data_IF_782543511079
#
_entry.id   IF_782543511079
#
_cell.length_a   1.000
_cell.length_b   1.000
_cell.length_c   1.000
_cell.angle_alpha   90.00
_cell.angle_beta   90.00
_cell.angle_gamma   90.00
#
_symmetry.space_group_name_H-M   'P 1'
#
loop_
_entity.id
_entity.type
_entity.pdbx_description
1 polymer ?
#
# COMPACT_ATOMS: atom_id res chain seq x y z
N UNK A 1 -0.18 -0.92 -20.49
CA UNK A 1 0.18 -2.39 -19.41
C UNK A 1 -0.74 -1.97 -18.21
N UNK A 2 -1.28 -2.77 -17.42
CA UNK A 2 -1.99 -2.41 -16.08
C UNK A 2 -0.54 -2.82 -15.28
N UNK A 3 -0.61 -2.01 -14.11
CA UNK A 3 0.80 -2.54 -12.78
C UNK A 3 -0.46 -3.86 -12.13
N UNK A 4 0.68 -4.94 -12.01
CA UNK A 4 0.30 -6.21 -10.90
C UNK A 4 1.39 -6.34 -10.02
N UNK A 5 1.09 -7.47 -9.11
CA UNK A 5 1.88 -7.93 -7.99
C UNK A 5 3.14 -7.85 -9.32
N UNK A 6 4.50 -7.77 -8.59
CA UNK A 6 5.68 -7.55 -8.91
C UNK A 6 6.35 -6.53 -9.92
N UNK A 7 5.59 -5.54 -10.33
CA UNK A 7 5.01 -4.43 -10.70
C UNK A 7 5.56 -3.10 -10.11
N UNK A 8 6.36 -2.22 -10.61
CA UNK A 8 5.98 -0.93 -10.45
C UNK A 8 5.12 0.16 -10.24
N UNK A 9 4.88 0.33 -8.47
CA UNK A 9 3.23 1.47 -8.42
C UNK A 9 3.44 2.19 -9.33
N UNK A 10 2.33 2.53 -10.09
CA UNK A 10 1.45 3.89 -10.73
C UNK A 10 2.13 5.20 -10.29
N UNK A 11 2.43 6.14 -10.67
CA UNK A 11 2.73 7.50 -10.23
C UNK A 11 1.26 7.91 -9.39
N UNK A 12 1.23 8.25 -8.76
CA UNK A 12 0.03 8.88 -7.74
C UNK A 12 0.28 10.18 -6.71
N UNK A 13 -0.16 11.14 -6.88
CA UNK A 13 -0.03 12.06 -5.39
C UNK A 13 -1.62 12.00 -4.44
N UNK A 14 -1.22 12.37 -3.51
CA UNK A 14 -2.31 12.32 -2.74
C UNK A 14 -2.67 13.23 -1.52
N UNK A 15 -3.43 13.31 -0.73
CA UNK A 15 -2.99 14.61 0.39
C UNK A 15 -3.33 13.62 2.04
N UNK A 16 -1.68 14.63 2.37
CA UNK A 16 -0.80 14.26 3.29
C UNK A 16 0.11 16.03 3.93
N UNK A 17 -0.93 16.14 4.96
CA UNK A 17 -0.14 17.62 5.76
C UNK A 17 0.48 18.84 5.16
N UNK A 18 0.48 18.65 3.65
CA UNK A 18 1.04 20.10 2.89
C UNK A 18 2.54 20.63 3.22
N UNK A 19 3.65 19.21 2.39
CA UNK A 19 4.87 19.45 1.32
C UNK A 19 5.00 17.99 0.95
N UNK A 20 5.38 18.13 -0.56
CA UNK A 20 5.61 16.08 -0.71
C UNK A 20 4.92 15.49 -0.53
N UNK A 21 3.76 15.25 -1.61
CA UNK A 21 2.39 14.17 -1.28
C UNK A 21 2.62 13.22 -2.81
N UNK A 22 3.52 12.88 -3.45
CA UNK A 22 3.84 11.86 -4.67
C UNK A 22 4.31 10.08 -4.02
N UNK A 23 4.46 9.71 -4.98
CA UNK A 23 4.78 8.41 -4.36
C UNK A 23 6.23 8.08 -4.32
N UNK A 24 7.53 9.48 -4.56
CA UNK A 24 8.50 9.27 -4.36
C UNK A 24 8.91 9.84 -3.30
N UNK A 25 7.79 10.69 -2.60
CA UNK A 25 8.74 10.94 -1.43
C UNK A 25 8.38 9.94 0.03
N UNK A 26 7.17 8.98 -0.76
CA UNK A 26 7.24 7.99 0.17
C UNK A 26 8.35 6.50 -0.02
N UNK A 27 8.80 6.44 -1.35
CA UNK A 27 9.39 5.42 -1.68
C UNK A 27 10.99 5.57 -0.74
N UNK A 28 11.69 4.40 -0.94
CA UNK A 28 12.91 4.62 0.07
C UNK A 28 12.79 4.45 1.52
N UNK A 29 11.67 5.64 2.02
CA UNK A 29 11.41 5.33 3.63
C UNK A 29 10.44 4.19 4.41
N UNK A 30 9.36 4.19 3.44
CA UNK A 30 8.45 3.57 3.60
C UNK A 30 7.79 2.59 3.01
N UNK A 31 7.32 1.41 3.23
CA UNK A 31 6.42 0.41 2.92
C UNK A 31 5.11 0.87 2.78
N UNK A 32 4.03 0.85 2.07
CA UNK A 32 2.88 1.68 2.63
C UNK A 32 1.38 0.76 1.84
N UNK A 33 0.49 1.34 2.69
CA UNK A 33 -0.33 0.63 2.16
C UNK A 33 -2.23 1.73 1.50
N UNK A 34 -2.23 1.16 0.01
CA UNK A 34 -3.37 1.92 -0.30
C UNK A 34 -4.44 1.33 -0.18
N UNK A 35 -5.49 1.42 0.72
CA UNK A 35 -6.80 0.77 0.85
C UNK A 35 -7.88 2.12 0.80
N UNK A 36 -9.07 0.55 0.66
CA UNK A 36 -10.40 1.28 0.61
C UNK A 36 -11.27 0.02 1.09
N UNK A 37 -11.47 0.18 2.74
CA UNK A 37 -12.63 -1.09 2.63
C UNK A 37 -13.22 -0.53 4.03
N UNK A 38 -14.10 -1.24 3.91
CA UNK A 38 -15.45 -1.40 4.99
C UNK A 38 -15.08 -2.21 5.88
N UNK A 39 -14.55 -3.03 5.55
CA UNK A 39 -14.74 -4.34 6.70
C UNK A 39 -12.86 -4.63 7.07
N UNK A 40 -12.06 -3.56 6.92
CA UNK A 40 -10.50 -3.51 7.73
C UNK A 40 -10.56 -1.96 7.60
N UNK A 41 -10.36 -1.28 8.85
CA UNK A 41 -10.18 0.14 9.37
C UNK A 41 -8.50 -0.04 9.87
N UNK A 42 -7.50 0.30 9.37
CA UNK A 42 -6.50 0.64 10.12
C UNK A 42 -6.10 2.18 10.48
N UNK A 43 -7.11 2.76 10.54
CA UNK A 43 -6.48 3.98 11.58
C UNK A 43 -6.73 3.57 12.97
N UNK A 44 -7.09 2.57 13.35
CA UNK A 44 -7.27 1.95 15.09
C UNK A 44 -5.54 1.41 14.87
N UNK A 45 -4.38 1.12 13.63
CA UNK A 45 -3.40 0.83 13.59
C UNK A 45 -2.65 1.68 13.61
N UNK A 46 -2.57 2.52 13.09
CA UNK A 46 -1.51 3.83 12.49
C UNK A 46 -0.27 3.66 13.08
N UNK A 47 -0.53 3.93 14.36
CA UNK A 47 0.81 4.23 15.12
C UNK A 47 1.74 3.09 15.38
N UNK A 48 1.07 2.10 15.21
CA UNK A 48 1.96 0.15 15.23
C UNK A 48 2.69 0.06 13.17
N UNK A 49 1.51 0.74 12.71
CA UNK A 49 2.38 0.60 11.19
C UNK A 49 3.26 0.93 11.13
N UNK A 50 3.24 2.48 11.65
CA UNK A 50 4.16 3.31 11.40
C UNK A 50 5.58 2.99 12.26
N UNK A 51 5.69 2.28 13.44
CA UNK A 51 6.28 1.93 13.76
C UNK A 51 7.21 0.79 13.06
N UNK A 52 6.51 -0.02 12.21
CA UNK A 52 6.59 -1.05 12.05
C UNK A 52 7.11 -0.43 9.90
N UNK A 53 7.66 1.32 9.94
CA UNK A 53 7.93 1.46 8.73
C UNK A 53 7.04 1.35 7.76
N UNK A 54 5.53 1.25 8.45
CA UNK A 54 4.60 0.67 7.12
C UNK A 54 3.77 2.32 6.93
N UNK A 55 3.50 3.00 6.02
CA UNK A 55 2.95 4.53 5.45
C UNK A 55 1.35 4.03 5.40
N UNK A 56 0.34 4.06 6.34
CA UNK A 56 -1.55 3.82 5.17
C UNK A 56 -1.46 5.49 4.85
N UNK A 57 -2.39 4.94 3.25
CA UNK A 57 -2.78 6.00 2.67
C UNK A 57 -4.27 5.45 2.58
N UNK A 58 -5.29 6.14 2.79
CA UNK A 58 -6.50 5.61 2.73
C UNK A 58 -6.78 6.38 1.04
N UNK A 59 -7.38 5.49 0.42
CA UNK A 59 -8.29 6.20 -1.13
C UNK A 59 -8.51 7.08 -1.41
N UNK A 60 -9.30 7.92 -0.36
CA UNK A 60 -9.79 9.25 -0.81
C UNK A 60 -9.20 10.46 -0.03
N UNK A 61 -7.21 9.79 0.07
CA UNK A 61 -6.73 10.55 0.45
C UNK A 61 -6.18 10.47 -1.39
N UNK A 62 -6.08 10.44 -2.60
CA UNK A 62 -5.48 9.78 -4.04
C UNK A 62 -6.12 10.70 -4.39
N UNK A 63 -4.87 11.80 -4.91
CA UNK A 63 -5.65 13.12 -5.98
C UNK A 63 -5.73 12.41 -7.18
N UNK A 64 -4.65 11.94 -8.15
CA UNK A 64 -4.84 10.75 -9.15
C UNK A 64 -6.23 10.49 -9.86
N UNK A 65 -6.95 10.79 -9.96
CA UNK A 65 -7.97 10.48 -10.61
C UNK A 65 -8.35 8.73 -11.50
N UNK A 66 -7.15 8.74 -12.35
CA UNK A 66 -7.18 7.42 -13.14
C UNK A 66 -6.02 6.51 -12.43
N UNK A 67 -5.60 6.75 -11.36
CA UNK A 67 -4.63 5.97 -10.44
C UNK A 67 -5.36 4.58 -10.69
N UNK A 68 -6.26 4.00 -10.08
CA UNK A 68 -6.98 2.82 -9.96
C UNK A 68 -7.19 1.78 -11.34
N UNK A 69 -7.17 2.58 -12.89
CA UNK A 69 -7.31 2.45 -13.62
C UNK A 69 -5.65 1.87 -14.21
N UNK A 70 -4.65 2.30 -13.61
CA UNK A 70 -3.30 2.10 -14.04
C UNK A 70 -2.95 0.90 -13.55
N UNK A 71 -3.92 0.06 -12.52
CA UNK A 71 -3.68 -1.10 -11.63
C UNK A 71 -4.44 -2.34 -11.98
N UNK A 72 -4.02 -3.43 -12.59
CA UNK A 72 -4.65 -4.62 -12.12
C UNK A 72 -5.67 -4.89 -11.18
N UNK A 73 -7.13 -4.18 -11.01
CA UNK A 73 -7.99 -4.51 -10.06
C UNK A 73 -9.09 -4.80 -10.81
N UNK A 74 -9.77 -5.87 -9.56
CA UNK A 74 -11.06 -6.00 -10.37
C UNK A 74 -12.34 -5.01 -9.81
N UNK A 75 -11.87 -5.33 -8.31
CA UNK A 75 -13.11 -4.53 -7.51
C UNK A 75 -12.54 -3.41 -7.15
N UNK A 76 -12.82 -2.26 -7.04
CA UNK A 76 -12.21 -0.99 -6.78
C UNK A 76 -13.12 -0.54 -5.85
N UNK A 77 -13.89 -0.85 -5.23
CA UNK A 77 -14.91 -1.09 -4.19
C UNK A 77 -14.70 -1.19 -2.83
N UNK A 78 -13.93 -2.27 -2.84
CA UNK A 78 -12.69 -2.91 -1.49
C UNK A 78 -11.67 -3.64 -2.27
N UNK A 79 -10.91 -2.37 -1.44
CA UNK A 79 -9.69 -3.34 -1.91
C UNK A 79 -8.36 -2.68 -0.69
N UNK A 80 -7.19 -3.65 -0.89
CA UNK A 80 -5.99 -3.19 0.06
C UNK A 80 -4.69 -3.36 -1.33
N UNK A 81 -3.69 -2.56 -0.89
CA UNK A 81 -2.73 -2.50 -1.94
C UNK A 81 -1.81 -2.38 -1.05
N UNK A 82 -0.33 -3.57 -1.07
CA UNK A 82 0.35 -3.59 -0.12
C UNK A 82 1.50 -3.16 -1.06
N UNK A 83 2.84 -1.94 -0.67
CA UNK A 83 3.52 -1.67 -1.78
C UNK A 83 4.92 -1.85 -0.95
N UNK A 84 6.06 -2.47 -1.20
CA UNK A 84 7.57 -2.39 -0.24
C UNK A 84 7.86 -1.03 -0.47
N UNK A 85 8.87 -0.36 -0.12
CA UNK A 85 9.82 0.58 0.31
C UNK A 85 10.22 0.84 -1.02
N UNK A 86 10.86 -0.05 -2.14
CA UNK A 86 11.22 0.40 -3.20
C UNK A 86 10.02 0.75 -4.32
N UNK A 87 8.81 0.68 -3.96
CA UNK A 87 7.80 0.74 -4.86
C UNK A 87 6.90 -0.43 -5.69
N UNK A 88 7.59 -1.51 -5.10
CA UNK A 88 6.82 -3.02 -5.98
C UNK A 88 5.94 -3.32 -5.19
N UNK A 89 4.99 -3.48 -6.21
CA UNK A 89 3.46 -3.97 -5.84
C UNK A 89 3.23 -5.70 -4.95
N UNK A 90 3.56 -5.54 -3.93
CA UNK A 90 3.79 -6.54 -2.42
C UNK A 90 2.39 -7.53 -2.53
N UNK A 91 1.64 -7.21 -2.68
CA UNK A 91 0.35 -7.63 -2.68
C UNK A 91 -1.31 -6.79 -3.12
N UNK A 92 -1.78 -7.03 -3.49
CA UNK A 92 -3.11 -6.77 -4.11
C UNK A 92 -4.38 -7.61 -3.55
N UNK A 93 -5.28 -7.24 -2.72
CA UNK A 93 -6.26 -8.15 -2.15
C UNK A 93 -7.72 -7.66 -2.88
N UNK A 94 -8.70 -7.87 -2.49
CA UNK A 94 -10.06 -7.83 -2.80
C UNK A 94 -11.13 -8.17 -2.19
N UNK A 95 -12.17 -7.09 -2.25
CA UNK A 95 -13.52 -7.67 -1.09
C UNK A 95 -12.95 -8.31 -0.39
N UNK A 96 -14.03 -9.84 -0.14
CA UNK A 96 -13.41 -10.60 1.36
C UNK A 96 -11.87 -11.17 1.45
N UNK A 97 -11.17 -11.03 0.68
CA UNK A 97 -10.27 -11.38 0.39
C UNK A 97 -9.21 -9.95 1.36
N UNK A 98 -9.11 -9.26 1.81
CA UNK A 98 -8.33 -8.19 1.80
C UNK A 98 -7.92 -8.74 3.67
N UNK A 99 -7.00 -8.91 3.93
CA UNK A 99 -6.58 -9.57 4.58
C UNK A 99 -6.59 -8.48 6.55
N UNK A 100 -6.49 -9.05 7.02
CA UNK A 100 -6.43 -8.17 8.50
C UNK A 100 -5.38 -7.74 8.87
N UNK A 101 -5.61 -7.35 9.92
CA UNK A 101 -4.64 -6.49 10.75
C UNK A 101 -3.16 -7.14 10.90
N UNK A 102 -3.37 -8.62 11.15
CA UNK A 102 -1.93 -9.60 11.82
C UNK A 102 -1.64 -10.40 10.26
N UNK A 103 -2.42 -10.42 9.44
CA UNK A 103 -1.97 -10.90 8.32
C UNK A 103 -1.06 -10.16 7.32
N UNK A 104 -1.56 -8.34 7.55
CA UNK A 104 -1.02 -7.47 7.07
C UNK A 104 0.60 -7.35 7.65
N UNK A 105 0.61 -7.47 8.74
CA UNK A 105 1.87 -7.30 9.55
C UNK A 105 2.88 -8.69 9.29
N UNK A 106 2.35 -9.74 9.02
CA UNK A 106 3.19 -10.72 8.35
C UNK A 106 3.60 -10.89 7.49
N UNK A 107 2.99 -10.39 6.09
CA UNK A 107 3.21 -9.96 4.85
C UNK A 107 4.34 -9.25 5.33
N UNK A 108 4.41 -7.99 5.89
CA UNK A 108 5.33 -6.77 5.85
C UNK A 108 6.96 -7.78 6.61
N UNK A 109 6.07 -8.40 7.61
CA UNK A 109 7.67 -8.94 8.28
C UNK A 109 8.45 -9.90 7.49
N UNK A 110 7.52 -11.09 6.30
CA UNK A 110 7.92 -11.61 5.50
C UNK A 110 9.12 -11.12 3.98
N UNK A 111 8.22 -9.86 3.73
CA UNK A 111 9.16 -9.16 2.92
C UNK A 111 10.53 -8.14 3.47
N UNK A 112 10.39 -7.81 4.60
CA UNK A 112 11.95 -7.32 5.38
C UNK A 112 12.62 -8.37 5.39
N UNK A 113 11.96 -10.18 5.93
CA UNK A 113 12.93 -10.67 6.38
C UNK A 113 13.54 -11.62 4.92
N UNK A 114 12.67 -11.11 3.84
CA UNK A 114 13.15 -11.64 2.47
C UNK A 114 14.63 -11.10 1.73
N UNK A 115 13.96 -9.98 2.07
CA UNK A 115 15.65 -9.00 1.74
C UNK A 115 16.99 -8.81 2.69
N UNK A 116 16.87 -9.91 3.59
CA UNK A 116 17.92 -10.17 4.52
C UNK A 116 18.25 -10.96 4.15
N UNK A 117 17.68 -11.93 3.46
CA UNK A 117 18.65 -13.40 3.07
C UNK A 117 19.82 -13.10 2.13
N UNK A 118 19.58 -12.22 1.22
CA UNK A 118 20.32 -12.25 0.14
C UNK A 118 21.34 -11.31 0.04
N UNK A 119 22.07 -11.23 1.49
CA UNK A 119 23.72 -10.26 1.21
C UNK A 119 24.42 -11.41 2.27
#
# INVERSE_FOLDING_TARGET
MKAKIGSQIPYFEFLDGIKGKSVYDIRNRWHFIIYKSSNVDLSDYEDQLEKAGVKVIDYIQILTKDFLDKIELKDKDEFLILVDRYGIIQLIAEGKNIPDFREIMETIQFIDNEGCCAL
#
